data_IF_025502898063
#
_entry.id   IF_025502898063
#
_cell.length_a   1.000
_cell.length_b   1.000
_cell.length_c   1.000
_cell.angle_alpha   90.00
_cell.angle_beta   90.00
_cell.angle_gamma   90.00
#
_symmetry.space_group_name_H-M   'P 1'
#
loop_
_entity.id
_entity.type
_entity.pdbx_description
1 polymer ?
#
# COMPACT_ATOMS: atom_id res chain seq x y z
N UNK A 1 -3.64 -21.90 6.23
CA UNK A 1 -4.24 -20.97 6.03
C UNK A 1 -5.36 -20.71 5.66
N UNK A 2 -7.07 -20.62 6.11
CA UNK A 2 -7.67 -20.61 5.46
C UNK A 2 -8.37 -19.29 4.63
N UNK A 3 -7.54 -18.39 4.62
CA UNK A 3 -7.64 -17.08 4.33
C UNK A 3 -6.64 -16.84 2.64
N UNK A 4 -7.01 -15.92 1.85
CA UNK A 4 -6.39 -15.76 0.85
C UNK A 4 -7.03 -14.17 0.22
N UNK A 5 -6.62 -14.22 -0.68
CA UNK A 5 -6.14 -12.54 -1.46
C UNK A 5 -6.69 -12.39 -2.89
N UNK A 6 -7.47 -11.40 -3.21
CA UNK A 6 -7.90 -11.47 -4.83
C UNK A 6 -7.85 -10.27 -5.28
N UNK A 7 -7.64 -10.04 -6.55
CA UNK A 7 -8.11 -8.57 -7.32
C UNK A 7 -9.34 -8.77 -8.20
N UNK A 8 -10.32 -7.40 -7.97
CA UNK A 8 -11.41 -7.56 -8.49
C UNK A 8 -11.64 -6.29 -9.12
N UNK A 9 -11.84 -6.56 -10.11
CA UNK A 9 -12.56 -4.85 -11.17
C UNK A 9 -13.97 -4.75 -11.38
N UNK A 10 -14.43 -4.69 -10.62
CA UNK A 10 -15.99 -4.14 -11.22
C UNK A 10 -16.35 -3.68 -11.89
N UNK A 11 -15.74 -2.77 -12.64
CA UNK A 11 -15.72 -1.85 -13.75
C UNK A 11 -16.54 -3.00 -15.07
N UNK A 12 -15.66 -4.52 -14.93
CA UNK A 12 -16.13 -5.71 -15.72
C UNK A 12 -17.37 -6.06 -15.99
N UNK A 13 -18.44 -5.62 -15.32
CA UNK A 13 -19.87 -6.01 -14.93
C UNK A 13 -20.53 -4.70 -14.33
N UNK A 14 -20.41 -3.82 -14.62
CA UNK A 14 -20.77 -2.70 -14.83
C UNK A 14 -21.08 -1.95 -13.14
N UNK A 15 -20.25 -2.40 -12.20
CA UNK A 15 -20.34 -1.85 -10.66
C UNK A 15 -18.88 -0.65 -10.59
N UNK A 16 -19.67 0.81 -10.00
CA UNK A 16 -18.84 1.81 -10.32
C UNK A 16 -18.26 1.76 -8.44
N UNK A 17 -17.16 2.52 -8.60
CA UNK A 17 -16.71 2.66 -7.17
C UNK A 17 -17.82 2.82 -5.81
N UNK A 18 -18.61 3.54 -5.86
CA UNK A 18 -19.73 3.76 -4.64
C UNK A 18 -20.72 2.64 -4.37
N UNK A 19 -20.64 1.53 -5.29
CA UNK A 19 -21.71 0.48 -5.27
C UNK A 19 -20.78 -0.86 -5.00
N UNK A 20 -19.40 -0.51 -5.41
CA UNK A 20 -18.30 -2.19 -4.85
C UNK A 20 -18.22 -2.49 -3.71
N UNK A 21 -18.05 -1.94 -2.31
CA UNK A 21 -18.59 -2.28 -1.38
C UNK A 21 -19.57 -2.83 -1.18
N UNK A 22 -20.61 -2.12 -0.99
CA UNK A 22 -22.19 -3.36 -1.10
C UNK A 22 -22.18 -4.25 -1.85
N UNK A 23 -21.82 -4.28 -3.04
CA UNK A 23 -21.32 -5.62 -4.26
C UNK A 23 -20.77 -6.76 -3.21
N UNK A 24 -19.26 -6.48 -3.05
CA UNK A 24 -18.95 -7.23 -1.81
C UNK A 24 -19.34 -8.27 -0.49
N UNK A 25 -19.55 -7.12 0.08
CA UNK A 25 -20.66 -7.52 1.28
C UNK A 25 -22.08 -8.00 0.68
N UNK A 26 -22.87 -7.63 0.12
CA UNK A 26 -24.00 -9.14 -0.62
C UNK A 26 -23.20 -9.95 -0.88
N UNK A 27 -22.18 -10.70 -1.68
CA UNK A 27 -21.90 -11.80 -1.87
C UNK A 27 -21.30 -12.70 -0.56
N UNK A 28 -20.40 -11.78 0.40
CA UNK A 28 -20.28 -12.11 1.62
C UNK A 28 -21.51 -12.58 2.67
N UNK A 29 -22.24 -11.63 2.78
CA UNK A 29 -23.69 -12.16 2.92
C UNK A 29 -24.72 -13.32 2.51
N UNK A 30 -24.56 -13.15 1.12
CA UNK A 30 -25.38 -14.44 0.56
C UNK A 30 -24.88 -16.05 0.66
N UNK A 31 -23.06 -15.72 1.04
CA UNK A 31 -22.21 -16.93 0.95
C UNK A 31 -22.25 -17.51 2.46
N UNK A 32 -22.77 -16.38 3.44
CA UNK A 32 -22.34 -16.71 4.62
C UNK A 32 -20.46 -16.85 5.03
N UNK A 33 -19.71 -16.02 3.93
CA UNK A 33 -18.09 -16.17 4.26
C UNK A 33 -17.75 -14.64 4.59
N UNK A 34 -16.57 -15.14 4.84
CA UNK A 34 -15.57 -13.59 4.96
C UNK A 34 -15.30 -12.61 4.01
N UNK A 35 -15.96 -11.51 3.61
CA UNK A 35 -14.85 -11.15 2.15
C UNK A 35 -14.95 -9.63 2.82
N UNK A 36 -13.59 -9.21 2.47
CA UNK A 36 -13.65 -7.46 3.00
C UNK A 36 -12.81 -7.12 1.69
N UNK A 37 -13.28 -5.79 1.58
CA UNK A 37 -12.11 -5.12 0.62
C UNK A 37 -10.99 -4.48 1.50
N UNK A 38 -9.73 -4.65 0.98
CA UNK A 38 -8.35 -4.28 2.11
C UNK A 38 -7.84 -3.31 1.03
N UNK A 39 -7.47 -3.37 -0.34
CA UNK A 39 -6.88 -2.11 -1.03
C UNK A 39 -8.38 -1.62 -1.86
N UNK A 40 -8.16 -0.27 -1.77
CA UNK A 40 -8.78 0.58 -2.98
C UNK A 40 -7.79 0.94 -3.86
N UNK A 41 -7.58 0.59 -4.67
CA UNK A 41 -6.40 0.61 -5.29
C UNK A 41 -6.63 1.87 -6.90
N UNK A 42 -7.80 1.60 -7.41
CA UNK A 42 -8.14 2.44 -8.57
C UNK A 42 -10.12 2.71 -8.73
N UNK A 43 -10.62 3.94 -8.48
CA UNK A 43 -11.57 3.84 -8.46
C UNK A 43 -12.47 3.36 -9.66
N UNK A 44 -13.93 2.47 -9.33
CA UNK A 44 -14.27 1.29 -10.48
C UNK A 44 -13.40 0.66 -10.68
N UNK A 45 -12.56 0.60 -10.73
CA UNK A 45 -11.50 -0.28 -11.95
C UNK A 45 -10.55 -1.28 -11.12
N UNK A 46 -10.36 -1.64 -9.70
CA UNK A 46 -9.00 -2.10 -8.99
C UNK A 46 -9.16 -2.23 -7.36
N UNK A 47 -9.42 -3.38 -7.12
CA UNK A 47 -9.62 -3.32 -5.27
C UNK A 47 -9.38 -4.71 -4.73
N UNK A 48 -8.60 -4.85 -4.41
CA UNK A 48 -7.83 -5.77 -3.58
C UNK A 48 -8.96 -6.63 -2.29
N UNK A 49 -9.75 -7.93 -2.15
CA UNK A 49 -10.38 -8.62 -1.43
C UNK A 49 -9.97 -9.86 -0.73
N UNK A 50 -9.68 -9.48 0.84
CA UNK A 50 -9.47 -10.51 1.29
C UNK A 50 -10.75 -11.31 2.07
N UNK A 51 -10.37 -12.86 1.84
CA UNK A 51 -11.41 -13.66 2.02
C UNK A 51 -10.81 -14.92 2.50
N UNK A 52 -12.38 -15.72 3.05
CA UNK A 52 -12.08 -17.16 2.78
C UNK A 52 -11.72 -17.74 1.43
N UNK A 53 -11.17 -18.77 1.84
CA UNK A 53 -11.29 -19.41 0.31
C UNK A 53 -12.45 -19.45 0.11
N UNK A 54 -13.55 -20.25 0.18
CA UNK A 54 -14.73 -20.27 0.41
C UNK A 54 -15.87 -19.41 -0.13
N UNK A 55 -15.58 -17.70 0.19
CA UNK A 55 -15.72 -16.84 0.36
C UNK A 55 -15.23 -16.25 -1.03
N UNK A 56 -14.14 -16.36 -1.34
CA UNK A 56 -13.39 -15.72 -2.67
C UNK A 56 -14.02 -16.53 -4.10
N UNK A 57 -14.32 -17.92 -3.46
CA UNK A 57 -15.08 -19.10 -4.64
C UNK A 57 -16.07 -18.38 -5.40
N UNK A 58 -17.01 -17.93 -3.96
CA UNK A 58 -18.35 -17.52 -4.44
C UNK A 58 -18.62 -16.13 -4.90
N UNK A 59 -17.19 -15.32 -4.78
CA UNK A 59 -16.58 -13.69 -5.39
C UNK A 59 -16.84 -14.06 -6.94
N UNK A 60 -15.87 -14.93 -6.86
CA UNK A 60 -15.27 -15.31 -8.52
C UNK A 60 -16.52 -15.98 -8.50
N UNK A 61 -17.20 -17.14 -8.89
CA UNK A 61 -18.79 -17.46 -9.29
C UNK A 61 -19.67 -16.87 -9.62
N UNK A 62 -19.51 -15.08 -8.58
CA UNK A 62 -21.20 -14.10 -8.85
C UNK A 62 -20.14 -13.22 -9.58
N UNK A 63 -19.11 -12.77 -9.92
CA UNK A 63 -18.47 -11.85 -11.09
C UNK A 63 -18.10 -12.20 -12.07
N UNK A 64 -17.82 -13.53 -12.17
CA UNK A 64 -17.93 -14.54 -13.43
C UNK A 64 -19.78 -14.38 -13.87
N UNK A 65 -20.63 -14.70 -13.49
CA UNK A 65 -21.81 -14.62 -14.08
C UNK A 65 -22.48 -13.16 -14.53
N UNK A 66 -21.76 -12.43 -13.32
CA UNK A 66 -22.15 -10.98 -13.77
C UNK A 66 -21.19 -10.31 -15.24
N UNK A 67 -20.22 -10.85 -15.18
CA UNK A 67 -19.32 -10.25 -16.43
C UNK A 67 -19.90 -11.26 -17.60
N UNK A 68 -20.75 -12.24 -17.81
CA UNK A 68 -21.06 -13.23 -18.73
C UNK A 68 -22.32 -12.48 -19.61
N UNK A 69 -23.12 -11.58 -17.92
CA UNK A 69 -24.44 -10.83 -18.82
C UNK A 69 -24.08 -9.84 -19.07
N UNK A 70 -22.85 -8.83 -19.07
CA UNK A 70 -22.84 -7.32 -19.41
C UNK A 70 -21.08 -7.55 -20.01
N UNK A 71 -20.53 -8.55 -20.70
CA UNK A 71 -20.31 -8.61 -21.82
C UNK A 71 -18.33 -8.02 -21.49
N UNK A 72 -18.41 -7.93 -20.28
CA UNK A 72 -17.01 -7.71 -19.75
C UNK A 72 -15.87 -8.58 -20.29
N UNK A 73 -14.60 -8.39 -19.65
CA UNK A 73 -13.42 -9.11 -19.39
C UNK A 73 -13.40 -9.97 -18.36
N UNK A 74 -12.58 -11.10 -18.05
CA UNK A 74 -12.88 -11.74 -16.15
C UNK A 74 -12.24 -10.44 -15.60
N UNK A 75 -13.19 -10.48 -14.52
CA UNK A 75 -13.72 -9.18 -13.25
C UNK A 75 -12.51 -10.11 -12.05
N UNK A 76 -12.24 -11.22 -11.45
CA UNK A 76 -11.84 -11.40 -10.50
C UNK A 76 -10.52 -12.67 -11.04
N UNK A 77 -9.47 -12.45 -10.06
CA UNK A 77 -8.11 -13.11 -10.13
C UNK A 77 -7.52 -13.52 -8.91
N UNK A 78 -7.05 -14.67 -8.30
CA UNK A 78 -6.95 -14.85 -6.99
C UNK A 78 -4.98 -14.44 -6.94
N UNK A 79 -4.97 -13.81 -6.06
CA UNK A 79 -3.49 -13.30 -5.86
C UNK A 79 -2.54 -14.26 -4.99
N UNK A 80 -1.37 -14.98 -5.90
CA UNK A 80 -1.03 -16.31 -5.22
C UNK A 80 0.03 -15.64 -4.02
N UNK A 81 0.46 -16.41 -3.68
CA UNK A 81 1.44 -16.61 -2.43
C UNK A 81 1.11 -15.88 -0.98
N UNK A 82 -0.39 -15.10 -1.12
CA UNK A 82 -0.37 -14.81 -0.01
C UNK A 82 -1.93 -15.37 0.63
N UNK A 83 -1.34 -15.97 1.69
CA UNK A 83 -2.38 -16.64 3.03
C UNK A 83 -2.98 -16.16 4.08
N UNK A 84 -2.79 -14.83 4.22
CA UNK A 84 -2.88 -13.84 5.64
C UNK A 84 -4.03 -12.96 4.61
N UNK A 85 -5.35 -12.44 5.52
CA UNK A 85 -5.92 -11.61 5.42
C UNK A 85 -5.60 -10.24 5.54
N UNK A 86 -4.54 -9.79 5.32
CA UNK A 86 -3.74 -8.46 5.61
C UNK A 86 -4.30 -7.41 5.08
N UNK A 87 -4.62 -6.24 5.76
CA UNK A 87 -5.24 -4.82 5.85
C UNK A 87 -6.93 -5.41 6.16
N UNK A 88 -7.44 -6.57 6.50
CA UNK A 88 -8.67 -6.89 7.10
C UNK A 88 -9.01 -6.90 8.51
N UNK A 89 -10.03 -6.16 8.63
CA UNK A 89 -10.21 -6.37 10.21
C UNK A 89 -10.16 -7.58 11.37
N UNK A 90 -9.85 -8.71 10.59
CA UNK A 90 -9.85 -9.61 11.35
C UNK A 90 -8.45 -9.87 12.23
N UNK A 91 -7.37 -9.02 11.77
CA UNK A 91 -5.97 -8.76 11.91
C UNK A 91 -6.09 -7.58 13.80
N UNK A 92 -7.35 -7.16 13.66
CA UNK A 92 -7.73 -6.50 14.37
C UNK A 92 -7.08 -6.93 15.69
N UNK A 93 -7.19 -8.01 16.46
CA UNK A 93 -7.03 -8.40 17.29
C UNK A 93 -5.08 -8.54 18.03
N UNK A 94 -4.77 -8.38 16.34
CA UNK A 94 -3.33 -8.26 17.18
C UNK A 94 -2.52 -6.68 16.78
N UNK A 95 -3.06 -5.80 17.07
CA UNK A 95 -3.08 -4.71 16.78
C UNK A 95 -2.52 -3.85 18.19
N UNK A 96 -2.77 -4.60 19.49
CA UNK A 96 -1.86 -4.35 20.86
C UNK A 96 -0.44 -4.62 20.77
N UNK A 97 -0.67 -5.74 20.85
CA UNK A 97 1.00 -6.59 20.52
C UNK A 97 2.02 -5.34 19.60
N UNK A 98 1.42 -5.08 18.39
CA UNK A 98 2.17 -4.93 17.61
C UNK A 98 2.39 -3.73 17.64
N UNK A 99 2.21 -2.82 18.30
CA UNK A 99 1.90 -0.79 19.10
C UNK A 99 2.96 -1.32 19.79
N UNK A 100 3.37 -2.48 20.79
CA UNK A 100 3.82 -2.59 21.59
C UNK A 100 5.01 -2.77 21.11
N UNK A 101 5.47 -3.60 20.01
CA UNK A 101 6.62 -3.88 19.51
C UNK A 101 7.01 -2.47 18.93
N UNK A 102 6.38 -1.60 18.18
CA UNK A 102 6.33 -0.57 17.84
C UNK A 102 7.20 0.50 18.64
N UNK A 103 6.45 0.46 19.54
CA UNK A 103 6.76 1.60 20.23
C UNK A 103 8.42 1.31 21.21
N UNK A 104 8.61 -0.19 21.31
CA UNK A 104 10.20 -0.57 21.69
C UNK A 104 11.02 -0.10 20.91
N UNK A 105 10.36 -0.59 19.34
CA UNK A 105 11.50 -0.21 18.50
C UNK A 105 11.77 1.03 17.84
N UNK A 106 10.90 1.91 17.63
CA UNK A 106 11.35 3.33 17.41
C UNK A 106 11.85 4.26 18.07
N UNK A 107 13.20 4.71 17.12
CA UNK A 107 13.72 5.59 18.16
C UNK A 107 13.44 6.55 19.34
N UNK A 108 14.08 6.88 20.26
CA UNK A 108 13.63 7.29 21.69
C UNK A 108 13.31 8.90 20.81
N UNK A 109 14.13 9.54 19.83
CA UNK A 109 13.87 10.66 19.35
C UNK A 109 13.65 10.59 17.99
N UNK A 110 12.51 11.34 17.36
CA UNK A 110 11.88 11.39 16.04
C UNK A 110 12.20 13.12 15.28
N UNK A 111 12.06 13.82 14.63
CA UNK A 111 11.81 15.25 14.19
C UNK A 111 10.61 14.79 13.58
N UNK A 112 9.58 14.51 14.16
CA UNK A 112 8.15 14.97 13.89
C UNK A 112 7.80 15.70 13.02
N UNK A 113 7.64 17.20 13.46
CA UNK A 113 7.59 18.26 12.53
C UNK A 113 8.82 18.31 11.21
N UNK A 114 9.81 18.29 11.09
CA UNK A 114 10.54 18.72 10.58
C UNK A 114 10.83 17.69 9.12
N UNK A 115 10.19 16.54 9.68
CA UNK A 115 10.41 15.25 8.89
C UNK A 115 8.99 14.75 8.21
N UNK A 116 7.93 14.59 9.41
CA UNK A 116 6.77 14.22 8.74
C UNK A 116 5.70 15.10 8.58
N UNK A 117 5.62 15.95 9.96
CA UNK A 117 4.02 17.21 9.13
C UNK A 117 4.56 17.80 7.76
N UNK A 118 2.95 17.55 7.05
CA UNK A 118 2.77 18.03 5.73
C UNK A 118 4.41 17.37 4.84
N UNK A 119 4.66 15.94 5.25
CA UNK A 119 5.60 15.50 4.21
C UNK A 119 5.18 13.42 4.34
N UNK A 120 4.37 13.13 5.52
CA UNK A 120 3.75 11.88 5.15
C UNK A 120 2.17 11.69 4.77
N UNK A 121 1.84 10.84 4.05
CA UNK A 121 0.44 10.85 3.90
C UNK A 121 0.36 8.97 4.36
N UNK A 122 -0.26 8.76 5.78
CA UNK A 122 -0.31 7.44 5.95
C UNK A 122 -1.38 6.92 5.39
N UNK A 123 -1.03 5.61 4.54
CA UNK A 123 -2.21 4.88 4.53
C UNK A 123 -3.49 4.62 5.40
N UNK A 124 -3.25 5.03 6.45
CA UNK A 124 -4.36 4.63 7.31
C UNK A 124 -5.49 6.30 6.85
N UNK A 125 -4.65 7.01 6.82
CA UNK A 125 -5.38 8.58 6.77
C UNK A 125 -5.18 9.41 5.53
N UNK A 126 -5.32 9.12 4.34
CA UNK A 126 -5.52 9.80 3.18
C UNK A 126 -5.22 11.42 3.39
N UNK A 127 -4.25 11.40 4.20
CA UNK A 127 -3.84 13.17 4.55
C UNK A 127 -2.88 13.42 5.25
N UNK A 128 -2.15 14.34 4.71
CA UNK A 128 -0.67 14.74 5.62
C UNK A 128 -0.36 14.94 7.17
N UNK A 129 0.37 13.97 7.35
CA UNK A 129 0.33 14.04 8.96
C UNK A 129 0.63 15.56 9.42
N UNK A 130 -0.29 15.41 10.62
CA UNK A 130 0.00 16.76 11.37
C UNK A 130 -0.30 16.55 12.91
N UNK A 131 -0.14 16.98 13.59
CA UNK A 131 0.19 17.60 14.97
C UNK A 131 -1.03 18.10 15.81
N UNK A 132 -2.28 17.53 15.20
CA UNK A 132 -3.15 18.42 15.67
C UNK A 132 -4.39 17.55 16.33
N UNK A 133 -5.33 18.19 16.82
CA UNK A 133 -6.61 17.76 17.32
C UNK A 133 -7.49 16.57 15.90
N UNK A 134 -7.89 17.88 15.08
CA UNK A 134 -8.35 17.36 13.75
C UNK A 134 -7.85 16.69 12.95
N UNK A 135 -6.02 16.28 13.02
CA UNK A 135 -5.76 14.88 12.41
C UNK A 135 -5.76 13.74 13.13
N UNK A 136 -5.82 13.95 14.56
CA UNK A 136 -6.19 13.02 15.56
C UNK A 136 -7.51 12.40 15.37
N UNK A 137 -8.46 13.34 15.31
CA UNK A 137 -9.93 13.21 14.88
C UNK A 137 -9.95 11.61 13.83
N UNK A 138 -9.37 12.60 12.59
CA UNK A 138 -9.57 11.57 10.94
C UNK A 138 -8.79 10.07 11.49
N UNK A 139 -8.04 9.80 12.56
CA UNK A 139 -7.49 8.45 12.96
C UNK A 139 -8.98 8.05 13.72
N UNK A 140 -9.54 8.40 14.69
CA UNK A 140 -10.85 7.70 14.94
C UNK A 140 -11.91 7.49 14.05
N UNK A 141 -12.17 8.38 13.29
CA UNK A 141 -13.10 7.82 12.04
C UNK A 141 -12.79 6.61 11.56
N UNK A 142 -11.52 6.21 11.59
CA UNK A 142 -11.24 4.94 10.21
C UNK A 142 -11.04 3.49 11.20
N UNK A 143 -10.81 3.92 12.80
CA UNK A 143 -10.13 2.93 13.68
C UNK A 143 -10.59 2.92 15.04
N UNK A 144 -10.79 2.22 15.81
CA UNK A 144 -11.02 2.55 17.25
C UNK A 144 -10.46 2.61 17.92
N UNK A 145 -9.39 3.53 18.11
CA UNK A 145 -7.94 4.10 18.78
C UNK A 145 -8.95 4.54 20.14
N UNK A 146 -8.43 3.69 21.15
CA UNK A 146 -8.77 3.88 22.25
C UNK A 146 -7.77 4.74 23.15
N UNK A 147 -6.38 4.61 22.85
CA UNK A 147 -5.57 5.57 22.87
C UNK A 147 -5.41 7.40 22.62
N UNK A 148 -5.98 7.40 20.83
CA UNK A 148 -6.23 8.50 20.69
C UNK A 148 -7.76 9.04 21.09
N UNK A 149 -8.45 8.36 21.26
CA UNK A 149 -9.76 8.54 21.70
C UNK A 149 -10.14 9.34 23.63
N UNK A 150 -8.78 8.51 24.35
CA UNK A 150 -8.82 8.97 25.09
C UNK A 150 -7.85 10.15 25.35
N UNK A 151 -7.16 10.89 24.59
CA UNK A 151 -6.51 11.72 24.50
C UNK A 151 -7.24 13.32 23.90
N UNK A 152 -8.72 12.72 23.08
CA UNK A 152 -9.43 13.84 22.31
C UNK A 152 -10.55 13.96 23.75
N UNK A 153 -10.87 13.23 24.24
CA UNK A 153 -11.76 13.39 25.43
C UNK A 153 -11.36 14.17 26.06
N UNK A 154 -10.41 13.94 26.73
CA UNK A 154 -10.08 14.91 28.17
C UNK A 154 -8.59 15.85 27.33
N UNK A 155 -9.53 17.57 27.31
CA UNK A 155 -8.67 18.68 27.15
C UNK A 155 -7.02 18.81 28.11
N UNK A 156 -7.13 18.22 29.34
CA UNK A 156 -6.37 18.36 29.84
C UNK A 156 -4.76 16.81 29.73
N UNK A 157 -5.30 16.24 29.31
CA UNK A 157 -4.94 15.04 28.46
C UNK A 157 -4.11 15.24 27.16
N UNK A 158 -5.32 15.97 26.46
CA UNK A 158 -4.56 16.84 25.02
C UNK A 158 -3.34 17.70 25.18
N UNK A 159 -3.65 18.19 26.14
CA UNK A 159 -2.81 19.67 26.58
C UNK A 159 -1.15 19.35 26.85
N UNK A 160 -1.41 17.97 27.54
CA UNK A 160 0.22 17.28 28.00
C UNK A 160 0.71 16.88 26.91
N UNK A 161 0.07 16.40 26.14
CA UNK A 161 0.39 15.08 24.70
C UNK A 161 0.57 17.02 23.63
N UNK A 162 0.19 17.44 23.79
CA UNK A 162 0.24 18.53 22.64
C UNK A 162 1.49 19.79 23.30
N UNK A 163 1.93 20.03 24.94
CA UNK A 163 3.04 20.32 24.90
C UNK A 163 4.61 19.78 24.81
N UNK A 164 4.68 18.59 24.55
CA UNK A 164 5.73 17.48 24.29
C UNK A 164 5.69 17.11 22.98
N UNK A 165 6.23 17.48 21.71
CA UNK A 165 6.31 17.29 20.21
C UNK A 165 6.97 15.75 20.05
N UNK A 166 7.73 14.92 20.99
CA UNK A 166 8.09 13.60 20.93
C UNK A 166 6.94 12.98 21.59
N UNK A 167 6.22 13.30 22.40
CA UNK A 167 4.79 12.46 22.97
C UNK A 167 3.87 12.33 21.80
N UNK A 168 3.44 13.70 21.77
CA UNK A 168 2.26 13.79 20.32
C UNK A 168 2.49 13.01 19.09
N UNK A 169 3.38 13.43 18.52
CA UNK A 169 4.11 12.95 17.39
C UNK A 169 4.04 11.23 17.52
N UNK A 170 4.89 10.47 18.57
CA UNK A 170 4.85 8.98 19.31
C UNK A 170 3.31 8.77 19.27
N UNK A 171 2.29 9.24 20.04
CA UNK A 171 1.40 8.41 19.80
C UNK A 171 0.71 8.94 18.97
N UNK A 172 0.50 9.53 17.89
CA UNK A 172 0.40 9.60 16.52
C UNK A 172 0.76 8.71 15.28
N UNK A 173 1.79 8.69 15.46
CA UNK A 173 2.25 7.68 14.57
C UNK A 173 2.18 6.01 14.98
N UNK A 174 2.86 5.74 16.34
CA UNK A 174 2.49 4.71 16.51
C UNK A 174 0.96 3.80 16.21
N UNK A 175 0.25 4.85 16.30
CA UNK A 175 -1.51 4.35 16.01
C UNK A 175 -1.49 3.99 14.88
N UNK A 176 -0.96 5.21 13.79
CA UNK A 176 -1.00 5.50 12.29
C UNK A 176 -0.22 3.86 12.09
N UNK A 177 0.69 3.77 12.37
CA UNK A 177 1.77 2.59 11.85
C UNK A 177 0.69 0.70 12.51
N UNK A 178 0.29 0.87 13.98
CA UNK A 178 -0.22 -0.15 14.35
C UNK A 178 -1.61 -0.55 13.87
N UNK A 179 -2.34 0.38 13.54
CA UNK A 179 -3.43 -0.12 12.73
C UNK A 179 -3.56 -0.51 11.36
N UNK A 180 -2.91 0.36 10.98
CA UNK A 180 -2.17 0.14 8.79
C UNK A 180 -3.08 -1.34 8.72
N UNK A 181 -1.86 -2.68 9.31
CA UNK A 181 -1.86 -3.61 8.79
C UNK A 181 -3.41 -4.21 9.03
N UNK A 182 -4.02 -3.59 10.00
CA UNK A 182 -5.43 -4.38 10.10
C UNK A 182 -6.66 -3.22 9.66
N UNK A 183 -6.07 -2.49 8.77
CA UNK A 183 -7.28 -1.57 8.32
C UNK A 183 -7.02 -1.21 6.59
N UNK A 184 -7.86 -0.97 5.91
CA UNK A 184 -7.91 -1.23 4.29
C UNK A 184 -6.91 0.03 3.86
N UNK A 185 -6.06 0.13 3.03
CA UNK A 185 -5.10 1.06 2.02
C UNK A 185 -6.01 1.60 1.22
N UNK A 186 -5.83 3.17 1.38
CA UNK A 186 -6.28 4.07 0.78
C UNK A 186 -5.92 4.66 -0.46
N UNK A 187 -5.47 3.79 -1.42
CA UNK A 187 -4.72 4.57 -2.59
C UNK A 187 -5.65 5.90 -3.21
N UNK A 188 -7.02 5.13 -3.43
CA UNK A 188 -7.83 5.81 -4.45
C UNK A 188 -8.03 7.21 -3.67
N UNK A 189 -8.40 7.52 -2.68
CA UNK A 189 -8.26 8.65 -1.95
C UNK A 189 -6.62 9.39 -1.65
N UNK A 190 -5.53 8.52 -1.47
CA UNK A 190 -4.65 9.04 -1.75
C UNK A 190 -4.03 9.62 -2.35
N UNK A 191 -4.27 9.38 -4.11
CA UNK A 191 -4.03 9.53 -5.53
C UNK A 191 -5.10 11.00 -6.18
N UNK A 192 -6.18 10.70 -5.42
CA UNK A 192 -7.16 12.20 -5.19
C UNK A 192 -6.46 13.04 -4.83
N UNK A 193 -5.49 13.13 -3.69
CA UNK A 193 -5.37 14.19 -2.85
C UNK A 193 -3.65 14.88 -3.87
N UNK A 194 -3.20 13.40 -4.03
CA UNK A 194 -1.68 13.77 -4.69
C UNK A 194 -2.06 14.58 -5.84
N UNK A 195 -3.04 14.14 -6.71
CA UNK A 195 -3.43 14.87 -8.06
C UNK A 195 -4.19 15.75 -8.23
N UNK A 196 -4.88 15.93 -7.31
CA UNK A 196 -6.13 17.03 -7.32
C UNK A 196 -5.49 18.54 -7.17
N UNK A 197 -5.96 19.49 -7.83
CA UNK A 197 -5.42 20.77 -7.95
C UNK A 197 -5.84 21.35 -6.84
N UNK A 198 -4.81 22.31 -6.47
CA UNK A 198 -4.65 22.78 -4.99
C UNK A 198 -5.87 23.46 -4.73
N UNK A 199 -6.43 24.16 -6.11
CA UNK A 199 -7.71 25.18 -5.48
C UNK A 199 -8.52 24.51 -5.16
N UNK A 200 -8.63 22.94 -5.22
CA UNK A 200 -9.72 21.94 -5.02
C UNK A 200 -9.26 21.13 -3.80
N UNK A 201 -8.01 21.76 -2.74
CA UNK A 201 -7.68 21.29 -1.71
C UNK A 201 -6.83 19.60 -2.26
N UNK A 202 -6.30 19.55 -3.07
CA UNK A 202 -5.81 18.85 -3.68
C UNK A 202 -4.14 19.20 -3.48
N UNK A 203 -2.97 17.90 -3.49
CA UNK A 203 -1.63 18.61 -3.43
C UNK A 203 -0.87 19.07 -4.89
N UNK A 204 -1.64 18.74 -6.38
CA UNK A 204 -1.34 19.56 -6.99
C UNK A 204 0.51 18.97 -7.45
N UNK A 205 0.67 17.76 -7.04
CA UNK A 205 2.02 17.19 -7.15
C UNK A 205 2.99 17.08 -8.71
N UNK A 206 3.53 17.47 -8.89
CA UNK A 206 4.27 17.52 -10.26
C UNK A 206 4.94 16.07 -10.97
N UNK A 207 5.65 15.96 -9.82
CA UNK A 207 5.97 14.35 -9.91
C UNK A 207 5.91 13.28 -9.08
N UNK A 208 5.50 12.38 -9.46
CA UNK A 208 5.40 11.09 -8.93
C UNK A 208 5.90 9.98 -9.24
N UNK A 209 6.73 9.60 -8.18
CA UNK A 209 8.08 8.53 -8.02
C UNK A 209 7.69 7.08 -7.28
N UNK A 210 7.86 6.15 -7.79
CA UNK A 210 7.97 4.85 -6.74
C UNK A 210 9.22 4.57 -6.75
N UNK A 211 9.51 4.29 -5.37
CA UNK A 211 10.53 4.47 -4.87
C UNK A 211 10.56 2.35 -4.61
N UNK A 212 10.30 1.43 -5.67
CA UNK A 212 10.02 0.63 -5.58
C UNK A 212 10.81 -0.72 -5.71
N UNK A 213 10.50 -1.85 -5.72
CA UNK A 213 10.88 -2.97 -6.06
C UNK A 213 11.17 -3.43 -7.55
N UNK A 214 12.21 -3.68 -7.60
CA UNK A 214 12.54 -4.56 -9.24
C UNK A 214 11.61 -3.52 -10.48
N UNK A 215 11.86 -4.20 -11.61
CA UNK A 215 11.27 -3.07 -13.10
C UNK A 215 9.63 -3.30 -13.48
N UNK A 216 9.44 -4.15 -12.34
CA UNK A 216 7.54 -4.17 -12.55
C UNK A 216 6.85 -3.41 -11.95
N UNK A 217 6.84 -2.24 -12.35
CA UNK A 217 5.95 -0.56 -11.57
C UNK A 217 4.60 -1.41 -11.28
N UNK A 218 4.22 -1.04 -9.78
CA UNK A 218 3.21 -1.40 -9.27
C UNK A 218 2.25 0.27 -9.16
N UNK A 219 2.59 0.74 -8.34
CA UNK A 219 2.26 2.35 -7.73
C UNK A 219 2.38 3.41 -9.12
N UNK A 220 3.05 3.05 -9.71
CA UNK A 220 3.56 4.29 -11.41
C UNK A 220 2.92 3.33 -12.12
N UNK A 221 2.46 2.44 -11.89
CA UNK A 221 1.28 2.04 -13.11
C UNK A 221 -0.31 2.45 -12.72
N UNK A 222 -0.12 2.03 -11.15
CA UNK A 222 -1.17 2.43 -10.60
C UNK A 222 -1.76 4.20 -11.04
N UNK A 223 -0.92 4.96 -10.62
CA UNK A 223 -0.78 6.61 -10.67
C UNK A 223 -0.98 6.76 -12.23
N UNK A 224 -0.47 6.60 -12.99
CA UNK A 224 -0.91 6.68 -14.63
C UNK A 224 -2.30 6.17 -15.23
N UNK A 225 -3.00 5.14 -14.35
CA UNK A 225 -3.87 4.51 -15.10
C UNK A 225 -5.09 5.91 -14.01
N UNK A 226 -4.73 6.21 -12.65
CA UNK A 226 -5.78 7.63 -12.30
C UNK A 226 -5.48 8.55 -13.34
N UNK A 227 -4.61 8.71 -13.22
CA UNK A 227 -4.24 9.85 -14.26
C UNK A 227 -4.84 9.95 -15.46
N UNK A 228 -5.38 8.69 -15.64
CA UNK A 228 -6.55 8.95 -17.06
C UNK A 228 -8.02 8.95 -16.91
N UNK A 229 -8.42 8.98 -15.37
CA UNK A 229 -10.25 9.21 -15.13
C UNK A 229 -10.12 10.17 -15.62
N UNK A 230 -11.30 10.61 -15.94
CA UNK A 230 -11.94 11.81 -16.30
C UNK A 230 -12.04 13.39 -15.18
N UNK A 231 -11.90 12.60 -13.96
CA UNK A 231 -11.53 14.01 -12.66
C UNK A 231 -9.85 13.95 -12.87
N UNK A 232 -8.93 13.58 -13.27
CA UNK A 232 -8.04 14.19 -13.73
C UNK A 232 -7.17 14.77 -15.32
N UNK A 233 -8.63 14.98 -15.97
CA UNK A 233 -7.98 15.37 -17.40
C UNK A 233 -7.63 16.80 -17.55
N UNK A 234 -6.34 16.71 -18.14
CA UNK A 234 -5.49 18.35 -18.02
C UNK A 234 -4.69 17.95 -17.03
N UNK A 235 -4.56 16.96 -15.80
CA UNK A 235 -3.05 17.08 -14.87
C UNK A 235 -2.02 16.71 -15.64
N UNK A 236 -0.75 17.32 -15.43
CA UNK A 236 0.78 17.34 -16.25
C UNK A 236 1.25 16.87 -15.41
N UNK A 237 0.96 15.87 -14.14
CA UNK A 237 1.93 15.30 -13.12
C UNK A 237 2.43 13.77 -14.12
N UNK A 238 4.34 13.89 -14.01
CA UNK A 238 5.05 13.31 -14.68
C UNK A 238 4.87 11.85 -13.75
N UNK A 239 4.93 10.41 -14.07
CA UNK A 239 5.00 9.41 -13.31
C UNK A 239 6.24 8.48 -13.96
N UNK A 240 7.41 8.38 -12.59
CA UNK A 240 8.46 7.74 -12.47
C UNK A 240 8.25 6.32 -11.77
N UNK A 241 9.03 5.30 -12.23
CA UNK A 241 9.77 4.57 -11.00
C UNK A 241 11.18 4.78 -11.31
N UNK A 242 11.56 4.23 -9.92
CA UNK A 242 13.31 4.02 -10.07
C UNK A 242 14.09 3.35 -10.62
N UNK A 243 13.41 2.30 -10.94
CA UNK A 243 14.36 0.80 -11.82
C UNK A 243 13.97 1.32 -12.76
N UNK A 244 12.76 1.47 -13.74
CA UNK A 244 12.33 1.36 -15.06
C UNK A 244 13.10 2.89 -15.71
N UNK A 245 12.92 4.30 -14.90
CA UNK A 245 13.28 5.33 -14.99
C UNK A 245 14.50 5.68 -14.70
N UNK A 246 15.37 4.88 -14.16
CA UNK A 246 16.72 5.50 -13.99
C UNK A 246 17.19 6.38 -14.24
N UNK A 247 17.56 5.99 -15.67
CA UNK A 247 18.45 7.48 -16.59
C UNK A 247 17.46 8.71 -16.14
N UNK A 248 16.31 8.80 -16.02
CA UNK A 248 15.93 10.14 -15.89
C UNK A 248 15.48 10.47 -14.08
N UNK A 249 15.54 9.96 -13.60
CA UNK A 249 15.66 10.03 -12.07
C UNK A 249 16.65 10.34 -11.54
N UNK A 250 17.57 9.58 -11.59
CA UNK A 250 19.27 10.18 -11.31
C UNK A 250 20.25 11.17 -12.33
N UNK A 251 19.13 11.52 -13.32
CA UNK A 251 20.17 12.27 -14.11
C UNK A 251 20.44 13.90 -13.56
N UNK A 252 19.05 14.33 -12.86
CA UNK A 252 19.37 15.38 -12.13
C UNK A 252 20.39 15.45 -10.82
N UNK A 253 20.97 14.19 -10.30
CA UNK A 253 21.75 14.68 -9.59
C UNK A 253 23.23 14.52 -10.47
N UNK A 254 22.80 13.76 -11.49
CA UNK A 254 24.61 14.04 -11.96
C UNK A 254 24.77 15.58 -13.25
N UNK A 255 23.47 16.02 -13.66
CA UNK A 255 23.69 17.43 -14.33
C UNK A 255 24.59 18.59 -13.41
N UNK A 256 24.26 18.68 -11.66
CA UNK A 256 25.32 19.42 -10.73
C UNK A 256 26.73 19.09 -11.17
N UNK A 257 26.84 18.06 -11.73
CA UNK A 257 28.36 17.26 -11.73
C UNK A 257 29.44 17.60 -12.90
N UNK A 258 28.54 17.96 -14.16
CA UNK A 258 29.20 17.77 -15.32
C UNK A 258 29.26 19.71 -15.25
N UNK A 259 30.83 19.69 -14.91
CA UNK A 259 31.76 21.27 -15.21
C UNK A 259 31.79 21.18 -16.82
N UNK A 260 31.13 22.33 -17.21
CA UNK A 260 31.16 22.95 -18.65
C UNK A 260 32.69 23.20 -19.05
N UNK A 261 33.80 22.68 -18.38
CA UNK A 261 34.75 22.29 -18.65
C UNK A 261 35.56 21.52 -19.51
N UNK A 262 34.94 20.25 -19.92
CA UNK A 262 35.38 19.26 -20.70
C UNK A 262 35.10 19.53 -22.23
N UNK A 263 36.31 19.92 -22.68
CA UNK A 263 36.75 19.99 -24.58
C UNK A 263 35.67 18.64 -25.18
N UNK A 264 34.47 19.39 -25.80
CA UNK A 264 33.90 19.00 -27.28
C UNK A 264 35.24 17.45 -27.92
N UNK A 265 35.17 16.60 -27.38
CA UNK A 265 35.96 15.18 -28.29
C UNK A 265 35.38 15.27 -29.63
N UNK A 266 35.91 16.01 -30.45
CA UNK A 266 35.48 15.97 -31.92
C UNK A 266 35.42 14.57 -32.61
N UNK A 267 34.35 14.25 -32.76
CA UNK A 267 34.02 12.99 -33.43
C UNK A 267 35.25 12.78 -34.88
N UNK A 268 35.61 11.83 -34.90
CA UNK A 268 36.20 11.45 -36.17
C UNK A 268 35.34 10.99 -37.22
N UNK A 269 35.53 11.36 -38.16
CA UNK A 269 34.56 10.69 -39.57
C UNK A 269 34.53 9.43 -40.00
N UNK A 270 33.50 8.96 -39.50
CA UNK A 270 33.00 7.73 -40.18
C UNK A 270 32.72 7.23 -41.26
N UNK A 271 33.81 6.32 -42.15
CA UNK A 271 33.96 6.44 -43.25
C UNK A 271 32.82 5.00 -43.58
N UNK A 272 31.76 5.24 -45.10
CA UNK A 272 30.96 4.81 -45.63
C UNK A 272 31.46 3.77 -46.68
N UNK A 273 31.02 2.75 -46.03
CA UNK A 273 30.97 1.40 -46.67
C UNK A 273 29.72 0.88 -46.76
N UNK A 274 29.27 0.28 -48.56
CA UNK A 274 28.23 0.36 -49.01
C UNK A 274 27.49 -0.93 -48.69
N UNK A 275 25.92 -0.58 -49.60
CA UNK A 275 24.50 -1.01 -49.16
C UNK A 275 24.70 -2.84 -49.69
N UNK A 276 24.01 -3.49 -49.40
CA UNK A 276 23.42 -4.73 -49.74
C UNK A 276 22.51 -5.11 -49.42
N UNK A 277 21.42 -5.44 -49.81
CA UNK A 277 20.27 -6.67 -49.93
C UNK A 277 19.30 -6.61 -48.99
N UNK A 278 18.52 -6.74 -49.79
CA UNK A 278 16.78 -7.04 -48.64
C UNK A 278 16.22 -8.09 -48.44
N UNK A 279 16.17 -8.41 -47.60
CA UNK A 279 15.04 -9.58 -47.04
C UNK A 279 13.67 -8.87 -46.60
N UNK A 280 12.59 -9.23 -47.23
CA UNK A 280 11.45 -8.47 -45.97
C UNK A 280 11.11 -10.02 -45.16
N UNK A 281 10.89 -9.81 -44.27
CA UNK A 281 10.22 -11.08 -43.19
C UNK A 281 8.82 -9.92 -42.60
N UNK A 282 7.99 -10.55 -42.55
CA UNK A 282 6.12 -10.08 -41.98
C UNK A 282 6.16 -10.12 -40.45
N UNK A 283 5.77 -8.79 -40.23
CA UNK A 283 5.20 -8.58 -38.59
C UNK A 283 4.14 -10.06 -38.32
N UNK A 284 4.60 -10.71 -37.25
CA UNK A 284 3.60 -11.74 -36.21
C UNK A 284 3.12 -10.35 -34.95
N UNK A 285 2.11 -9.72 -35.21
CA UNK A 285 1.49 -9.00 -33.94
C UNK A 285 1.44 -9.88 -33.03
N UNK A 286 2.30 -9.71 -32.01
CA UNK A 286 2.17 -9.81 -30.22
C UNK A 286 1.62 -9.57 -29.58
N UNK A 287 -0.08 -9.69 -29.47
CA UNK A 287 -0.45 -8.97 -28.15
C UNK A 287 0.20 -9.05 -26.71
N UNK A 288 0.50 -8.45 -26.41
CA UNK A 288 1.10 -7.45 -25.11
C UNK A 288 -0.41 -8.09 -23.98
N UNK A 289 0.64 -9.13 -23.47
CA UNK A 289 -0.63 -9.93 -22.04
C UNK A 289 -0.71 -8.67 -20.95
N UNK A 290 -1.58 -8.31 -20.83
CA UNK A 290 -1.96 -7.33 -19.37
C UNK A 290 -1.64 -8.54 -17.83
N UNK A 291 -0.33 -8.04 -17.99
CA UNK A 291 0.44 -8.63 -16.50
C UNK A 291 -0.90 -8.29 -15.42
N UNK A 292 -1.39 -8.86 -14.86
CA UNK A 292 -1.98 -8.10 -13.65
C UNK A 292 -1.09 -7.67 -12.81
N UNK A 293 -1.26 -6.53 -11.95
CA UNK A 293 -0.64 -6.08 -10.76
C UNK A 293 -0.63 -6.49 -9.47
N UNK A 294 0.86 -7.56 -9.06
CA UNK A 294 1.06 -7.90 -8.01
C UNK A 294 0.52 -7.19 -7.01
N UNK A 295 -0.16 -7.78 -6.04
CA UNK A 295 -0.30 -6.99 -4.48
C UNK A 295 0.89 -6.81 -4.43
N UNK A 296 0.85 -5.23 -3.45
CA UNK A 296 1.66 -5.07 -2.65
C UNK A 296 2.21 -6.07 -1.91
N UNK A 297 2.95 -6.33 -1.71
CA UNK A 297 3.27 -7.84 -0.82
C UNK A 297 3.85 -6.99 0.40
N UNK A 298 3.40 -6.79 1.68
CA UNK A 298 3.96 -6.30 2.92
C UNK A 298 5.24 -7.23 3.05
N UNK A 299 6.66 -6.39 3.68
CA UNK A 299 7.74 -6.95 3.62
C UNK A 299 7.48 -9.12 4.60
N UNK A 300 7.95 -9.56 3.92
CA UNK A 300 7.81 -10.64 5.12
C UNK A 300 8.07 -10.54 6.53
N UNK A 301 7.61 -11.17 7.14
CA UNK A 301 8.12 -11.10 8.95
C UNK A 301 9.57 -11.79 8.61
N UNK A 302 10.62 -11.17 9.56
CA UNK A 302 11.86 -11.83 9.46
C UNK A 302 11.56 -13.52 9.73
N UNK A 303 12.01 -14.45 9.25
CA UNK A 303 11.82 -15.56 10.55
C UNK A 303 12.55 -15.94 11.78
N UNK A 304 11.59 -16.21 12.46
CA UNK A 304 11.94 -16.91 14.07
C UNK A 304 12.80 -17.47 13.89
N UNK A 305 14.04 -16.53 14.51
CA UNK A 305 15.53 -16.97 15.11
C UNK A 305 15.37 -18.32 16.29
N UNK A 306 15.74 -19.37 15.44
CA UNK A 306 15.91 -20.68 16.56
C UNK A 306 16.22 -20.71 18.11
N UNK A 307 15.61 -20.51 18.94
CA UNK A 307 16.38 -20.09 20.53
C UNK A 307 16.82 -21.60 20.62
N UNK A 308 18.10 -21.97 20.87
CA UNK A 308 18.80 -22.96 21.21
C UNK A 308 18.01 -23.75 22.37
N UNK A 309 17.83 -24.79 22.85
CA UNK A 309 17.36 -25.51 23.65
C UNK A 309 17.90 -25.14 24.87
N UNK A 310 17.52 -24.95 26.35
CA UNK A 310 17.58 -24.21 27.63
C UNK A 310 18.41 -25.86 28.06
N UNK A 311 19.41 -26.58 28.61
CA UNK A 311 19.50 -27.32 29.43
C UNK A 311 18.76 -27.78 30.18
N UNK A 312 18.34 -29.20 30.64
CA UNK A 312 17.76 -29.33 31.75
C UNK A 312 18.25 -29.58 32.63
N UNK A 313 17.61 -29.08 33.85
CA UNK A 313 17.87 -29.51 35.91
C UNK A 313 18.34 -30.57 35.98
N UNK A 314 19.48 -31.41 36.35
CA UNK A 314 19.93 -33.00 36.71
C UNK A 314 18.46 -33.32 38.31
N UNK A 315 18.58 -34.20 38.69
CA UNK A 315 17.23 -34.46 40.04
C UNK A 315 18.58 -34.58 40.90
N UNK A 316 17.41 -34.12 42.10
CA UNK A 316 18.15 -34.64 43.24
C UNK A 316 16.53 -35.31 44.40
N UNK A 317 17.01 -35.93 45.07
CA UNK A 317 16.03 -37.59 45.65
C UNK A 317 15.36 -36.50 46.70
N UNK A 318 13.85 -36.83 46.80
CA UNK A 318 13.05 -36.84 48.13
C UNK A 318 14.32 -37.96 49.27
N UNK A 319 13.74 -37.45 50.58
CA UNK A 319 13.67 -38.40 51.92
C UNK A 319 12.10 -38.41 52.30
N UNK A 320 11.28 -39.35 52.92
CA UNK A 320 10.19 -39.76 53.40
C UNK A 320 10.52 -39.47 55.22
N UNK A 321 9.10 -39.01 55.55
CA UNK A 321 9.26 -39.25 57.35
C UNK A 321 7.92 -38.24 57.95
N UNK A 322 6.75 -39.15 57.72
CA UNK A 322 5.79 -38.82 58.92
C UNK A 322 6.22 -39.54 59.89
N UNK A 323 6.20 -39.67 61.45
CA UNK A 323 4.61 -39.14 61.95
C UNK A 323 4.33 -38.16 63.59
N UNK A 324 2.83 -37.62 63.67
CA UNK A 324 2.51 -37.82 64.79
C UNK A 324 1.35 -36.82 64.38
#
# INVERSE_FOLDING_TARGET
SNYRMGALRPNQFGVDDAHVKEYVESVAKASGEFLEIVNYNLAGQQYAIAGTIAGLKALKADSARRVAAFGGKPAFMLVPGIDVPFHSTLLRKGVPEFRDKLDALLPAYIDYRGRLVDRYIPNLVASPFEMTKEFAAKILEVVPSERIKAALDDPAVWDSYAADDQKLGRLLLTELLSWQFASPVRWIETQALLFGKREQGGLGVEEYVEVGLGNAPTLANLGAKTLRLPEFAGNDTVVYNVGRDEGRVYMTDTDSLVSDDEPEETAAPVETAPAGGSAVAKLGSSAAADAAPAAVAAPAPAAPVSAAPAGAPSGAAAPAGAPS
#
